data_IF_295429085606
#
_entry.id   IF_295429085606
#
_cell.length_a   1.000
_cell.length_b   1.000
_cell.length_c   1.000
_cell.angle_alpha   90.00
_cell.angle_beta   90.00
_cell.angle_gamma   90.00
#
_symmetry.space_group_name_H-M   'P 1'
#
loop_
_entity.id
_entity.type
_entity.pdbx_description
1 polymer ?
#
# COMPACT_ATOMS: atom_id res chain seq x y z
N UNK A 1 20.64 23.21 -1.18
CA UNK A 1 20.62 22.17 -1.21
C UNK A 1 19.86 21.13 -0.32
N UNK A 2 18.80 21.13 -0.18
CA UNK A 2 18.08 20.67 0.59
C UNK A 2 16.31 19.67 0.23
N UNK A 3 16.13 19.40 -1.23
CA UNK A 3 15.63 18.73 -2.10
C UNK A 3 15.04 18.14 -2.37
N UNK A 4 15.53 16.61 -1.67
CA UNK A 4 15.95 15.00 -1.38
C UNK A 4 15.99 14.72 -0.08
N UNK A 5 15.20 14.64 0.88
CA UNK A 5 16.06 13.62 1.81
C UNK A 5 15.70 12.01 1.07
N UNK A 6 17.18 12.12 0.38
CA UNK A 6 17.51 10.63 -0.06
C UNK A 6 17.42 9.78 1.22
N UNK A 7 16.70 9.24 1.27
CA UNK A 7 16.67 7.76 1.38
C UNK A 7 17.86 7.29 0.56
N UNK A 8 19.16 7.48 1.33
CA UNK A 8 20.58 7.05 0.43
C UNK A 8 20.15 5.69 0.49
N UNK A 9 19.78 5.36 -0.79
CA UNK A 9 19.19 4.22 -0.93
C UNK A 9 21.08 3.70 -1.57
N UNK A 10 21.24 2.17 -1.18
CA UNK A 10 22.49 2.16 -1.96
C UNK A 10 22.26 0.92 -2.32
N UNK A 11 23.09 0.75 -3.47
CA UNK A 11 23.34 -0.64 -3.45
C UNK A 11 24.84 -1.14 -3.32
N UNK A 12 24.52 -2.42 -2.31
CA UNK A 12 26.03 -2.99 -1.59
C UNK A 12 26.13 -4.26 -2.15
N UNK A 13 27.19 -4.25 -1.64
CA UNK A 13 28.22 -6.19 -2.09
C UNK A 13 27.87 -6.73 -0.62
N UNK A 14 27.81 -7.68 -0.60
CA UNK A 14 28.17 -8.69 0.82
C UNK A 14 28.91 -8.35 1.73
N UNK A 15 30.13 -7.97 1.20
CA UNK A 15 31.50 -7.81 1.65
C UNK A 15 31.32 -6.21 2.26
N UNK A 16 30.86 -5.13 1.24
CA UNK A 16 30.41 -3.78 1.93
C UNK A 16 29.59 -4.00 3.12
N UNK A 17 28.51 -4.59 2.85
CA UNK A 17 27.66 -4.38 4.04
C UNK A 17 28.48 -5.03 5.50
N UNK A 18 29.08 -6.21 5.00
CA UNK A 18 29.68 -6.84 6.32
C UNK A 18 30.74 -5.60 6.75
N UNK A 19 31.55 -5.10 6.09
CA UNK A 19 31.86 -3.88 6.27
C UNK A 19 31.58 -2.35 7.16
N UNK A 20 30.08 -2.52 6.34
CA UNK A 20 29.41 -1.40 6.84
C UNK A 20 29.09 -1.35 8.57
N UNK A 21 28.21 -2.82 8.90
CA UNK A 21 28.02 -3.71 9.81
C UNK A 21 28.86 -4.81 10.48
N UNK A 22 29.90 -4.98 11.39
CA UNK A 22 30.72 -5.92 11.12
C UNK A 22 29.90 -6.76 12.38
N UNK A 23 29.61 -6.16 13.36
CA UNK A 23 29.09 -6.62 14.42
C UNK A 23 27.65 -7.61 14.07
N UNK A 24 27.32 -8.29 13.05
CA UNK A 24 26.63 -8.81 12.41
C UNK A 24 27.46 -9.87 11.78
N UNK A 25 27.22 -11.00 11.26
CA UNK A 25 27.85 -12.27 10.70
C UNK A 25 26.74 -12.37 9.23
N UNK A 26 26.62 -11.17 8.36
CA UNK A 26 25.50 -11.29 7.21
C UNK A 26 25.62 -12.69 6.76
N UNK A 27 26.13 -13.09 5.97
CA UNK A 27 26.23 -14.42 5.19
C UNK A 27 26.03 -15.11 6.46
N UNK A 28 26.56 -16.05 7.85
CA UNK A 28 25.52 -16.54 8.81
C UNK A 28 24.24 -16.53 9.18
N UNK A 29 24.17 -15.17 8.72
CA UNK A 29 22.60 -14.84 9.14
C UNK A 29 21.31 -15.13 7.89
N UNK A 30 21.55 -15.08 6.82
CA UNK A 30 21.36 -15.29 5.58
C UNK A 30 20.98 -16.59 5.16
N UNK A 31 22.04 -17.40 5.46
CA UNK A 31 21.91 -18.76 5.36
C UNK A 31 21.39 -19.69 6.65
N UNK A 32 21.13 -18.82 7.57
CA UNK A 32 20.46 -19.17 8.88
C UNK A 32 18.77 -19.63 8.33
N UNK A 33 18.75 -18.03 7.97
CA UNK A 33 16.88 -18.10 7.86
C UNK A 33 16.46 -17.83 6.45
N UNK A 34 17.32 -17.74 5.13
CA UNK A 34 16.87 -18.79 3.80
C UNK A 34 16.77 -20.10 3.21
N UNK A 35 16.48 -20.51 2.86
CA UNK A 35 16.41 -21.77 2.48
C UNK A 35 17.43 -21.99 1.03
N UNK A 36 18.54 -22.96 1.47
CA UNK A 36 20.17 -23.18 0.46
C UNK A 36 20.83 -22.18 1.07
N UNK A 37 21.91 -22.22 -0.10
CA UNK A 37 22.91 -21.27 0.38
C UNK A 37 22.67 -20.14 -0.54
N UNK A 38 22.28 -18.94 0.35
CA UNK A 38 21.99 -17.43 -0.03
C UNK A 38 23.75 -16.70 -0.60
N UNK A 39 23.89 -16.68 -1.63
CA UNK A 39 25.11 -15.35 -2.12
C UNK A 39 24.32 -14.25 -2.72
N UNK A 40 23.78 -13.12 -2.03
CA UNK A 40 23.87 -12.57 -2.84
C UNK A 40 24.54 -11.38 -3.60
N UNK A 41 24.03 -11.48 -5.20
CA UNK A 41 25.25 -10.05 -5.74
C UNK A 41 25.04 -8.90 -5.20
N UNK A 42 23.91 -8.26 -5.01
CA UNK A 42 23.91 -7.05 -4.63
C UNK A 42 22.70 -6.98 -3.92
N UNK A 43 22.61 -6.02 -2.82
CA UNK A 43 21.76 -6.06 -1.38
C UNK A 43 21.33 -4.49 -1.62
N UNK A 44 20.05 -4.30 -1.42
CA UNK A 44 19.45 -3.18 -1.81
C UNK A 44 19.26 -2.41 -0.11
N UNK A 45 19.71 -1.42 0.08
CA UNK A 45 20.04 -0.49 1.71
C UNK A 45 19.19 0.65 1.34
N UNK A 46 17.54 -0.22 1.43
CA UNK A 46 17.05 1.85 1.81
C UNK A 46 17.24 2.69 2.82
N UNK A 47 17.56 2.39 3.58
CA UNK A 47 17.54 3.36 4.81
C UNK A 47 19.45 3.57 5.27
N UNK A 48 20.40 3.74 4.43
CA UNK A 48 21.16 3.82 4.94
C UNK A 48 21.71 4.63 6.37
N UNK A 49 21.34 5.66 6.62
CA UNK A 49 21.32 6.38 8.13
C UNK A 49 20.98 5.39 9.24
N UNK A 50 19.88 5.13 9.13
CA UNK A 50 19.78 3.70 9.96
C UNK A 50 20.51 3.63 10.31
N UNK A 51 21.34 2.19 9.09
CA UNK A 51 23.05 1.20 9.46
C UNK A 51 23.73 1.83 10.12
N UNK A 52 24.05 2.84 9.67
CA UNK A 52 25.45 4.01 10.56
C UNK A 52 24.71 4.12 12.43
N UNK A 53 23.79 4.45 12.53
CA UNK A 53 23.29 4.90 13.76
C UNK A 53 22.74 3.17 14.93
N UNK A 54 22.25 2.34 14.21
CA UNK A 54 22.85 0.82 14.47
C UNK A 54 24.04 0.07 14.95
N UNK A 55 24.79 0.47 13.53
CA UNK A 55 26.34 0.20 14.05
C UNK A 55 26.67 0.87 15.04
N UNK A 56 26.45 2.57 15.36
CA UNK A 56 26.88 3.09 17.22
C UNK A 56 26.21 2.23 17.90
N UNK A 57 24.81 1.98 17.50
CA UNK A 57 24.39 1.17 18.89
C UNK A 57 24.87 0.13 19.48
N UNK A 58 25.38 -0.80 18.27
CA UNK A 58 25.68 -2.27 18.12
C UNK A 58 26.93 -2.09 19.25
N UNK A 59 28.22 -0.91 18.76
CA UNK A 59 28.82 -0.94 19.42
C UNK A 59 29.14 -0.83 20.86
N UNK A 60 28.01 0.43 21.29
CA UNK A 60 27.18 0.67 22.79
C UNK A 60 27.62 -0.34 23.54
N UNK A 61 26.43 -1.40 22.98
CA UNK A 61 25.64 -2.26 23.70
C UNK A 61 25.90 -3.38 23.74
N UNK A 62 25.77 -4.16 25.02
CA UNK A 62 26.62 -5.63 25.41
C UNK A 62 25.99 -6.31 25.08
N UNK A 63 26.10 -7.17 24.15
CA UNK A 63 26.07 -8.50 23.13
C UNK A 63 24.70 -9.03 23.86
N UNK A 64 24.75 -9.21 25.48
CA UNK A 64 23.97 -9.87 27.03
C UNK A 64 22.65 -9.43 26.14
N UNK A 65 22.79 -7.60 26.13
CA UNK A 65 21.36 -6.46 26.32
C UNK A 65 21.11 -6.99 24.99
N UNK A 66 21.71 -7.02 24.01
CA UNK A 66 20.83 -7.07 22.24
C UNK A 66 20.29 -8.65 22.28
N UNK A 67 21.11 -9.84 22.85
CA UNK A 67 19.93 -10.64 23.07
C UNK A 67 18.66 -10.81 23.83
N UNK A 68 18.67 -10.38 24.57
CA UNK A 68 17.85 -10.12 26.33
C UNK A 68 16.96 -9.04 25.06
N UNK A 69 16.99 -7.81 24.10
CA UNK A 69 16.31 -7.57 23.10
C UNK A 69 15.50 -8.08 21.86
N UNK A 70 15.97 -9.03 21.26
CA UNK A 70 15.78 -10.34 20.44
C UNK A 70 15.48 -11.11 21.07
N UNK A 71 14.70 -11.61 22.27
CA UNK A 71 14.40 -12.20 22.42
C UNK A 71 12.88 -11.87 23.15
N UNK A 72 13.05 -10.68 23.78
CA UNK A 72 11.31 -9.49 24.14
C UNK A 72 10.90 -9.81 22.88
N UNK A 73 11.69 -9.12 21.68
CA UNK A 73 11.10 -8.71 20.26
C UNK A 73 9.87 -10.70 20.24
N UNK A 74 10.81 -11.79 20.13
CA UNK A 74 10.29 -12.73 19.68
C UNK A 74 8.67 -13.44 20.75
N UNK A 75 9.36 -12.78 22.29
CA UNK A 75 7.97 -13.05 23.36
C UNK A 75 6.82 -12.47 22.88
N UNK A 76 7.13 -10.99 22.64
CA UNK A 76 5.97 -9.91 22.01
C UNK A 76 5.21 -10.47 21.42
N UNK A 77 5.82 -10.83 20.46
CA UNK A 77 5.34 -11.36 18.82
C UNK A 77 4.30 -12.84 19.15
N UNK A 78 4.89 -13.79 20.03
CA UNK A 78 4.34 -14.91 20.39
C UNK A 78 3.09 -14.47 21.33
N UNK A 79 3.10 -13.68 22.46
CA UNK A 79 1.78 -13.63 23.51
C UNK A 79 0.75 -13.34 23.01
N UNK A 80 0.34 -12.50 21.63
CA UNK A 80 -1.20 -12.66 21.11
C UNK A 80 -1.71 -13.72 20.95
N UNK A 81 -1.10 -14.54 20.69
CA UNK A 81 -0.76 -15.69 19.96
C UNK A 81 -1.10 -17.24 21.38
N UNK A 82 -0.64 -17.31 22.68
CA UNK A 82 -0.59 -18.12 23.55
C UNK A 82 -2.58 -17.96 24.46
N UNK A 83 -2.52 -18.77 25.07
CA UNK A 83 -3.42 -18.83 25.97
C UNK A 83 -3.32 -18.55 27.20
N UNK A 84 -4.59 -18.12 27.90
CA UNK A 84 -4.55 -18.15 29.42
C UNK A 84 -4.27 -17.05 30.08
N UNK A 85 -3.53 -16.72 30.97
CA UNK A 85 -2.58 -15.53 31.77
C UNK A 85 -2.10 -14.68 30.63
N UNK A 86 -0.87 -15.36 29.96
CA UNK A 86 0.03 -14.78 28.85
C UNK A 86 -1.03 -14.06 27.78
N UNK A 87 -2.10 -14.70 27.35
CA UNK A 87 -2.83 -14.08 26.67
C UNK A 87 -3.59 -13.03 27.02
N UNK A 88 -3.72 -12.78 28.17
CA UNK A 88 -4.67 -12.03 29.58
C UNK A 88 -3.54 -10.54 29.36
N UNK A 89 -1.74 -10.52 29.13
CA UNK A 89 -0.92 -9.92 29.76
C UNK A 89 -1.20 -9.03 28.57
N UNK A 90 -0.60 -9.40 26.98
CA UNK A 90 -0.68 -9.18 25.74
C UNK A 90 -2.20 -7.70 25.46
N UNK A 91 -3.34 -8.95 26.11
CA UNK A 91 -4.60 -8.11 26.11
C UNK A 91 -4.39 -6.86 26.85
N UNK A 92 -4.49 -6.56 28.13
CA UNK A 92 -3.92 -5.57 28.55
C UNK A 92 -3.21 -4.65 27.99
N UNK A 93 -1.67 -4.53 27.60
CA UNK A 93 -1.07 -3.89 27.14
C UNK A 93 -1.65 -3.62 25.60
N UNK A 94 -2.15 -4.26 24.94
CA UNK A 94 -2.86 -3.66 23.62
C UNK A 94 -4.16 -3.02 24.01
N UNK A 95 -4.76 -2.94 25.26
CA UNK A 95 -6.13 -1.98 26.12
C UNK A 95 -5.09 -0.49 26.17
N UNK A 96 -4.14 -0.88 26.42
CA UNK A 96 -3.49 1.18 26.64
C UNK A 96 -3.13 1.48 25.28
N UNK A 97 -3.32 0.61 24.05
CA UNK A 97 -3.20 1.11 23.06
C UNK A 97 -4.74 1.71 22.21
N UNK A 98 -5.48 1.56 22.98
CA UNK A 98 -6.92 1.59 22.44
C UNK A 98 -7.14 0.61 21.18
N UNK A 99 -6.04 -0.40 21.04
CA UNK A 99 -6.21 -1.45 20.06
C UNK A 99 -6.97 -2.68 20.78
N UNK A 100 -8.12 -2.93 20.97
CA UNK A 100 -9.00 -3.23 21.59
C UNK A 100 -10.28 -4.12 20.38
N UNK A 101 -10.19 -5.23 19.55
CA UNK A 101 -10.73 -5.83 19.08
C UNK A 101 -11.12 -7.58 20.25
N UNK A 102 -12.02 -7.18 20.75
CA UNK A 102 -12.07 -8.38 21.34
C UNK A 102 -12.52 -9.31 21.03
N UNK A 103 -13.44 -9.78 20.22
CA UNK A 103 -14.15 -10.53 19.47
C UNK A 103 -12.56 -12.09 18.91
N UNK A 104 -12.84 -13.08 19.54
CA UNK A 104 -12.02 -13.91 19.72
C UNK A 104 -12.37 -14.22 17.52
N UNK A 105 -13.63 -14.49 17.44
CA UNK A 105 -13.85 -14.93 15.96
C UNK A 105 -13.07 -13.72 14.99
N UNK A 106 -13.14 -12.40 15.39
CA UNK A 106 -12.61 -11.50 14.18
C UNK A 106 -10.85 -11.52 14.41
N UNK A 107 -10.59 -11.87 15.61
CA UNK A 107 -9.44 -12.05 15.63
C UNK A 107 -8.49 -13.20 14.75
N UNK A 108 -9.43 -14.22 14.94
CA UNK A 108 -9.00 -15.49 14.22
C UNK A 108 -9.20 -15.40 12.60
N UNK A 109 -10.12 -14.62 11.97
CA UNK A 109 -11.20 -13.92 10.94
C UNK A 109 -9.46 -13.41 10.17
N UNK A 110 -8.89 -12.19 11.23
CA UNK A 110 -7.58 -11.75 10.16
C UNK A 110 -6.36 -12.44 10.25
N UNK A 111 -6.16 -12.92 11.07
CA UNK A 111 -5.10 -13.71 11.09
C UNK A 111 -5.55 -14.73 9.93
N UNK A 112 -6.22 -15.39 9.72
CA UNK A 112 -6.91 -16.28 8.43
C UNK A 112 -6.25 -15.51 7.38
N UNK A 113 -7.04 -14.21 6.88
CA UNK A 113 -6.98 -13.35 5.97
C UNK A 113 -5.31 -13.10 5.33
N UNK A 114 -4.66 -12.75 6.80
CA UNK A 114 -2.77 -12.39 6.68
C UNK A 114 -2.18 -13.28 6.94
N UNK A 115 -2.53 -14.56 6.57
CA UNK A 115 -1.43 -15.74 6.46
C UNK A 115 -1.30 -16.87 5.46
N UNK A 116 -3.26 -16.76 5.12
CA UNK A 116 -3.53 -17.50 3.74
C UNK A 116 -4.27 -16.77 2.71
N UNK A 117 -3.48 -15.49 2.50
CA UNK A 117 -4.25 -14.37 1.63
C UNK A 117 -4.28 -15.88 0.50
N UNK A 118 -3.43 -15.84 -0.69
CA UNK A 118 -3.67 -16.52 -1.66
C UNK A 118 -4.91 -17.51 -1.41
N UNK A 119 -5.34 -18.36 -0.23
CA UNK A 119 -5.84 -18.96 -0.58
C UNK A 119 -7.43 -18.77 0.08
N UNK A 120 -7.76 -17.37 0.59
CA UNK A 120 -8.87 -15.93 0.85
C UNK A 120 -8.81 -15.73 -0.45
N UNK A 121 -7.93 -15.24 -1.54
CA UNK A 121 -8.06 -14.71 -2.55
C UNK A 121 -8.86 -15.52 -3.33
N UNK A 122 -7.93 -16.79 -3.39
CA UNK A 122 -8.75 -18.05 -4.22
C UNK A 122 -10.53 -17.95 -4.02
N UNK A 123 -10.71 -18.38 -2.73
CA UNK A 123 -12.22 -18.58 -2.95
C UNK A 123 -12.88 -17.27 -3.00
N UNK A 124 -12.76 -16.16 -2.87
CA UNK A 124 -12.99 -14.86 -3.08
C UNK A 124 -13.39 -14.40 -4.77
N UNK A 125 -12.25 -15.07 -5.48
CA UNK A 125 -12.60 -14.69 -6.56
C UNK A 125 -13.71 -16.04 -7.20
N UNK A 126 -13.39 -17.23 -6.96
CA UNK A 126 -14.22 -18.21 -7.54
C UNK A 126 -15.61 -17.92 -6.87
N UNK A 127 -15.88 -16.71 -5.59
CA UNK A 127 -17.73 -16.39 -5.59
C UNK A 127 -17.82 -14.78 -6.32
N UNK A 128 -16.86 -14.03 -6.29
CA UNK A 128 -17.38 -12.78 -6.67
C UNK A 128 -16.52 -12.47 -8.19
N UNK A 129 -15.73 -13.40 -8.31
CA UNK A 129 -14.80 -12.21 -9.71
C UNK A 129 -15.75 -13.31 -11.27
N UNK A 130 -16.48 -12.75 -11.81
CA UNK A 130 -16.39 -13.13 -13.65
C UNK A 130 -15.72 -12.23 -14.51
N UNK A 131 -15.10 -12.78 -15.34
CA UNK A 131 -14.57 -11.97 -16.69
C UNK A 131 -15.17 -11.20 -17.04
N UNK A 132 -16.81 -10.55 -16.99
CA UNK A 132 -16.85 -9.31 -17.67
C UNK A 132 -16.70 -8.38 -16.41
N UNK A 133 -16.30 -8.26 -15.19
CA UNK A 133 -16.00 -7.14 -14.43
C UNK A 133 -14.38 -6.88 -14.77
N UNK A 134 -13.42 -7.71 -14.81
CA UNK A 134 -12.01 -7.44 -15.31
C UNK A 134 -12.28 -7.06 -16.09
N UNK A 135 -12.91 -7.18 -17.39
CA UNK A 135 -13.04 -6.50 -18.85
C UNK A 135 -13.57 -5.20 -18.87
N UNK A 136 -14.77 -4.87 -17.91
CA UNK A 136 -14.81 -3.38 -17.25
C UNK A 136 -13.77 -3.07 -16.50
N UNK A 137 -13.29 -3.27 -15.75
CA UNK A 137 -12.23 -2.52 -14.88
C UNK A 137 -11.10 -2.30 -15.65
N UNK A 138 -10.76 -3.12 -16.44
CA UNK A 138 -9.75 -2.59 -17.75
C UNK A 138 -9.62 -1.97 -18.94
N UNK A 139 -11.26 -1.72 -19.41
CA UNK A 139 -11.88 -0.53 -20.17
C UNK A 139 -11.61 0.76 -19.47
N UNK A 140 -12.43 0.70 -18.45
CA UNK A 140 -12.63 2.22 -17.64
C UNK A 140 -10.65 2.91 -17.52
N UNK A 141 -9.74 1.82 -16.99
CA UNK A 141 -8.98 2.15 -16.90
C UNK A 141 -8.02 2.49 -17.74
N UNK A 142 -8.38 2.09 -19.31
CA UNK A 142 -7.79 2.46 -20.36
C UNK A 142 -8.42 3.97 -20.81
N UNK A 143 -9.51 3.84 -20.88
CA UNK A 143 -10.19 5.28 -20.94
C UNK A 143 -9.32 6.38 -19.87
N UNK A 144 -9.49 6.15 -18.45
CA UNK A 144 -8.30 7.15 -17.72
C UNK A 144 -7.19 7.15 -18.12
N UNK A 145 -6.42 6.78 -18.71
CA UNK A 145 -4.84 6.78 -19.50
C UNK A 145 -5.13 7.85 -20.07
N UNK A 146 -6.05 7.64 -21.40
CA UNK A 146 -6.10 8.13 -22.65
C UNK A 146 -6.81 9.92 -22.15
N UNK A 147 -7.82 9.67 -21.00
CA UNK A 147 -8.35 11.37 -20.71
C UNK A 147 -6.86 11.59 -19.72
N UNK A 148 -5.80 11.42 -18.97
CA UNK A 148 -5.20 11.84 -18.52
C UNK A 148 -3.61 12.42 -19.44
N UNK A 149 -3.80 11.67 -20.86
CA UNK A 149 -3.17 11.58 -21.46
C UNK A 149 -3.72 13.10 -22.65
N UNK A 150 -4.98 13.33 -22.71
CA UNK A 150 -5.39 14.23 -23.02
C UNK A 150 -5.01 15.96 -22.36
N UNK A 151 -5.08 15.32 -21.02
CA UNK A 151 -5.37 16.75 -20.17
C UNK A 151 -3.89 17.46 -20.15
N UNK A 152 -2.90 16.06 -20.11
CA UNK A 152 -1.36 16.60 -19.91
C UNK A 152 -0.93 17.29 -21.04
N UNK A 153 -1.56 16.96 -22.23
CA UNK A 153 -1.76 17.88 -23.90
C UNK A 153 -1.80 19.01 -24.01
N UNK A 154 -3.14 19.34 -23.33
CA UNK A 154 -3.47 19.86 -23.36
C UNK A 154 -3.13 21.24 -22.48
N UNK A 155 -2.46 21.29 -21.27
CA UNK A 155 -1.54 22.37 -20.62
C UNK A 155 -0.47 22.66 -20.76
N UNK A 156 -0.83 24.42 -21.22
CA UNK A 156 0.00 24.83 -21.49
C UNK A 156 1.18 25.67 -21.00
N UNK A 157 1.48 25.13 -19.66
CA UNK A 157 2.53 25.41 -18.61
C UNK A 157 3.67 24.05 -18.82
N UNK A 158 2.85 23.44 -19.36
CA UNK A 158 3.97 22.19 -19.77
C UNK A 158 5.17 22.22 -20.68
N UNK A 159 6.14 22.13 -20.53
CA UNK A 159 7.06 22.35 -21.84
C UNK A 159 7.33 21.07 -22.60
N UNK A 160 7.55 21.22 -23.96
CA UNK A 160 7.13 19.82 -24.71
C UNK A 160 8.18 18.35 -24.63
N UNK A 161 9.57 18.48 -23.50
CA UNK A 161 9.91 17.99 -22.96
C UNK A 161 9.60 17.06 -21.72
N UNK A 162 9.09 17.70 -20.94
CA UNK A 162 8.33 17.62 -20.37
C UNK A 162 7.25 17.05 -20.23
N UNK A 163 6.00 17.37 -20.80
CA UNK A 163 5.20 16.87 -21.83
C UNK A 163 5.57 15.22 -21.78
N UNK A 164 6.52 15.19 -23.02
CA UNK A 164 6.71 13.64 -23.72
C UNK A 164 7.24 12.47 -22.45
N UNK A 165 7.90 13.33 -21.51
CA UNK A 165 8.60 12.17 -20.25
C UNK A 165 7.17 11.74 -19.60
N UNK A 166 6.37 13.11 -19.37
CA UNK A 166 4.68 12.32 -18.77
C UNK A 166 4.06 11.47 -19.24
N UNK A 167 4.08 12.28 -20.61
CA UNK A 167 3.17 10.85 -21.47
C UNK A 167 3.56 9.41 -21.62
N UNK A 168 4.98 9.57 -21.76
CA UNK A 168 6.03 8.37 -21.58
C UNK A 168 5.59 7.32 -20.04
N UNK A 169 5.63 7.79 -18.88
CA UNK A 169 5.30 7.08 -17.90
C UNK A 169 3.33 6.97 -17.83
N UNK A 170 2.91 7.69 -18.31
CA UNK A 170 1.56 7.30 -18.23
C UNK A 170 1.32 6.26 -18.92
N UNK A 171 1.69 6.00 -20.07
CA UNK A 171 2.05 5.12 -20.97
C UNK A 171 2.59 3.89 -20.35
N UNK A 172 3.86 3.95 -19.52
CA UNK A 172 4.45 2.60 -19.13
C UNK A 172 3.29 1.98 -17.66
N UNK A 173 2.35 3.06 -17.45
CA UNK A 173 1.51 2.49 -16.19
C UNK A 173 0.82 1.27 -16.53
N UNK A 174 0.83 0.08 -16.03
CA UNK A 174 0.08 -1.02 -16.12
C UNK A 174 -1.18 -1.04 -14.74
N UNK A 175 -1.89 -1.91 -15.53
CA UNK A 175 -3.14 -2.42 -14.49
C UNK A 175 -2.83 -3.48 -13.63
N UNK A 176 -2.55 -3.41 -12.21
CA UNK A 176 -2.35 -5.42 -11.19
C UNK A 176 -3.96 -5.39 -10.82
N UNK A 177 -4.69 -6.36 -11.23
CA UNK A 177 -5.84 -6.55 -9.89
C UNK A 177 -5.54 -7.44 -8.72
N UNK A 178 -4.35 -7.50 -8.63
CA UNK A 178 -4.24 -8.69 -7.13
C UNK A 178 -4.38 -10.23 -7.95
N UNK A 179 -4.97 -10.34 -9.00
CA UNK A 179 -4.93 -11.83 -9.36
C UNK A 179 -3.82 -12.75 -9.98
N UNK A 180 -3.21 -13.22 -8.94
CA UNK A 180 -2.24 -14.52 -9.83
C UNK A 180 -2.60 -15.67 -10.21
N UNK A 181 -1.88 -15.97 -11.20
CA UNK A 181 -2.36 -17.22 -12.31
C UNK A 181 -2.90 -18.54 -11.22
N UNK A 182 -1.54 -18.84 -10.20
CA UNK A 182 -1.65 -19.44 -9.37
C UNK A 182 -3.00 -19.55 -8.40
N UNK A 183 -4.03 -18.55 -8.14
CA UNK A 183 -4.82 -18.55 -7.37
C UNK A 183 -5.66 -19.30 -8.29
N UNK A 184 -5.90 -19.65 -9.44
CA UNK A 184 -7.07 -19.64 -10.34
C UNK A 184 -6.96 -20.91 -10.79
N UNK A 185 -5.73 -21.83 -10.14
CA UNK A 185 -5.71 -23.15 -10.13
C UNK A 185 -5.46 -23.65 -8.92
N UNK A 186 -5.72 -24.72 -8.59
CA UNK A 186 -5.86 -25.22 -7.23
C UNK A 186 -4.92 -26.54 -7.11
N UNK A 187 -4.25 -26.81 -8.45
CA UNK A 187 -3.10 -27.41 -7.87
C UNK A 187 -2.10 -26.71 -7.80
N UNK A 188 -2.00 -25.74 -8.56
CA UNK A 188 -0.48 -24.82 -8.27
C UNK A 188 -0.66 -24.03 -6.44
N UNK A 189 -2.09 -23.49 -6.50
CA UNK A 189 -2.48 -23.15 -5.08
C UNK A 189 -1.70 -24.51 -3.82
N UNK A 190 -2.66 -25.57 -3.81
CA UNK A 190 -2.02 -26.73 -3.17
C UNK A 190 -0.54 -27.10 -2.77
N UNK A 191 0.20 -26.78 -4.29
CA UNK A 191 1.92 -26.89 -4.62
C UNK A 191 2.15 -25.78 -3.93
N UNK A 192 1.48 -24.22 -3.89
CA UNK A 192 2.18 -23.32 -3.01
C UNK A 192 2.95 -23.58 -1.31
N UNK A 193 1.31 -24.50 -1.16
CA UNK A 193 1.02 -24.26 0.55
C UNK A 193 1.67 -25.88 1.26
N UNK A 194 2.30 -26.68 0.07
CA UNK A 194 2.81 -28.02 0.59
C UNK A 194 3.40 -28.05 1.73
N UNK A 195 4.66 -26.70 1.98
CA UNK A 195 5.35 -27.03 3.13
C UNK A 195 4.86 -26.69 4.88
N UNK A 196 3.40 -26.13 4.65
CA UNK A 196 2.61 -25.69 5.46
C UNK A 196 2.49 -26.98 6.41
N UNK A 197 2.44 -26.60 7.60
CA UNK A 197 1.60 -27.74 8.72
C UNK A 197 0.99 -27.18 9.79
N UNK A 198 -0.31 -28.24 9.29
CA UNK A 198 -1.43 -27.68 10.26
C UNK A 198 -1.78 -28.31 11.00
N UNK A 199 -1.62 -28.56 12.63
CA UNK A 199 -2.34 -29.37 13.99
C UNK A 199 -3.02 -28.79 14.86
N UNK A 200 -3.67 -28.93 16.39
CA UNK A 200 -4.58 -28.67 17.20
C UNK A 200 -3.74 -27.30 17.61
N UNK A 201 -2.36 -27.41 17.78
CA UNK A 201 -1.87 -26.20 18.02
C UNK A 201 -1.76 -24.84 17.38
N UNK A 202 -2.39 -23.86 17.54
CA UNK A 202 -2.74 -22.52 17.04
C UNK A 202 -1.37 -21.91 17.03
N UNK A 203 -0.65 -22.19 18.33
CA UNK A 203 0.67 -21.17 18.26
C UNK A 203 1.57 -21.71 16.86
N UNK A 204 1.71 -23.45 16.86
CA UNK A 204 2.59 -24.50 15.75
C UNK A 204 1.83 -23.80 14.38
N UNK A 205 0.79 -23.79 14.46
CA UNK A 205 -0.12 -23.45 12.96
C UNK A 205 0.56 -21.99 12.35
N UNK A 206 0.33 -20.86 13.36
CA UNK A 206 0.57 -19.40 13.14
C UNK A 206 2.42 -19.59 12.97
N UNK A 207 3.13 -20.39 13.15
CA UNK A 207 4.90 -19.86 13.23
C UNK A 207 5.14 -21.18 11.98
N UNK A 208 4.27 -21.68 11.19
CA UNK A 208 4.65 -22.43 10.25
C UNK A 208 4.24 -22.21 8.79
N UNK A 209 2.66 -21.16 9.26
CA UNK A 209 2.47 -19.81 8.14
C UNK A 209 3.55 -19.29 8.29
N UNK A 210 3.83 -18.81 9.47
CA UNK A 210 4.87 -17.48 8.95
C UNK A 210 5.86 -17.44 8.62
N UNK A 211 6.64 -18.75 8.68
CA UNK A 211 7.65 -19.40 8.09
C UNK A 211 7.23 -19.38 6.62
N UNK A 212 6.26 -20.23 6.12
CA UNK A 212 6.24 -19.85 4.51
C UNK A 212 5.85 -18.81 4.22
N UNK A 213 5.00 -17.40 4.62
CA UNK A 213 4.97 -16.38 4.18
C UNK A 213 6.05 -15.52 4.09
N UNK A 214 6.75 -15.77 5.16
CA UNK A 214 8.48 -14.88 4.87
C UNK A 214 8.95 -15.47 3.81
N UNK A 215 8.91 -16.69 3.52
CA UNK A 215 10.24 -17.49 2.18
C UNK A 215 9.11 -17.15 1.09
N UNK A 216 8.03 -17.17 0.87
CA UNK A 216 7.13 -17.01 -0.27
C UNK A 216 7.83 -16.06 -1.22
N UNK A 217 8.32 -14.64 -1.09
CA UNK A 217 8.46 -13.90 -2.45
C UNK A 217 10.08 -14.28 -2.31
N UNK A 218 10.48 -15.31 -1.68
CA UNK A 218 12.48 -15.46 -2.31
C UNK A 218 12.09 -16.87 -3.21
N UNK A 219 11.22 -17.47 -2.78
CA UNK A 219 10.31 -18.95 -3.64
C UNK A 219 9.69 -18.78 -5.00
N UNK A 220 9.39 -17.45 -4.84
CA UNK A 220 7.98 -17.34 -6.04
C UNK A 220 8.52 -16.09 -6.61
N UNK A 221 9.19 -15.42 -6.32
CA UNK A 221 9.83 -14.75 -7.03
C UNK A 221 8.16 -12.96 -6.93
N UNK A 222 7.27 -13.31 -6.46
CA UNK A 222 6.17 -12.14 -6.32
C UNK A 222 6.05 -11.68 -5.17
N UNK A 223 5.64 -10.20 -5.00
CA UNK A 223 5.48 -9.60 -3.29
C UNK A 223 4.01 -10.60 -2.93
N UNK A 224 3.93 -10.36 -1.61
CA UNK A 224 2.64 -10.92 -0.81
C UNK A 224 1.17 -10.44 -1.37
N UNK A 225 0.62 -10.59 -1.99
CA UNK A 225 -0.59 -9.74 -2.83
C UNK A 225 -1.66 -9.79 -1.63
N UNK A 226 -1.16 -9.35 -0.41
CA UNK A 226 -2.45 -9.05 0.85
C UNK A 226 -3.42 -8.54 0.29
N UNK A 227 -4.62 -8.87 0.80
CA UNK A 227 -6.02 -8.71 0.47
C UNK A 227 -6.66 -7.07 1.23
N UNK A 228 -5.58 -6.25 0.43
CA UNK A 228 -5.61 -4.30 1.27
C UNK A 228 -6.82 -4.48 0.16
N UNK A 229 -7.65 -3.12 0.90
CA UNK A 229 -8.77 -2.63 0.31
C UNK A 229 -8.72 -1.01 0.00
N UNK A 230 -6.79 -1.23 -0.02
CA UNK A 230 -6.92 0.50 -0.80
C UNK A 230 -5.74 0.11 -2.17
N UNK A 231 -6.10 0.73 -2.98
CA UNK A 231 -5.24 0.80 -4.31
C UNK A 231 -4.14 1.34 -3.69
N UNK A 232 -2.77 0.65 -4.48
CA UNK A 232 -1.72 1.56 -4.53
C UNK A 232 -0.76 1.74 -5.80
N UNK A 233 0.07 2.63 -6.16
CA UNK A 233 0.77 2.93 -7.21
C UNK A 233 2.39 2.66 -6.68
N UNK A 234 3.15 1.25 -7.49
CA UNK A 234 3.80 0.57 -7.38
C UNK A 234 5.05 1.08 -7.94
N UNK A 235 6.13 2.53 -7.56
CA UNK A 235 7.02 2.98 -8.60
C UNK A 235 8.27 1.77 -8.79
N UNK A 236 8.02 0.99 -8.24
CA UNK A 236 9.33 -0.15 -8.82
C UNK A 236 8.84 -0.22 -10.07
N UNK A 237 7.33 -1.47 -10.41
CA UNK A 237 7.19 -2.16 -11.26
C UNK A 237 6.29 -1.31 -12.18
N UNK A 238 6.03 0.08 -11.55
CA UNK A 238 5.27 0.94 -12.42
C UNK A 238 3.90 0.59 -12.76
N UNK A 239 3.11 0.08 -12.13
CA UNK A 239 1.74 -0.36 -11.64
C UNK A 239 0.76 0.11 -10.47
N UNK A 240 0.02 0.41 -11.56
CA UNK A 240 -1.32 0.70 -10.18
C UNK A 240 -2.00 -0.63 -9.71
N UNK A 241 -2.13 -1.03 -8.90
CA UNK A 241 -2.46 -2.33 -7.98
C UNK A 241 -3.85 -2.03 -7.55
N UNK A 242 -4.62 -2.40 -7.92
CA UNK A 242 -6.30 -2.69 -7.36
C UNK A 242 -6.58 -4.18 -6.67
N UNK A 243 -6.56 -4.30 -5.40
CA UNK A 243 -6.29 -5.29 -4.29
C UNK A 243 -8.00 -5.72 -4.73
N UNK A 244 -8.10 -7.41 -4.24
CA UNK A 244 -9.24 -7.80 -5.08
C UNK A 244 -10.46 -7.60 -3.62
N UNK A 245 -9.58 -6.83 -2.35
CA UNK A 245 -10.85 -6.39 -1.56
C UNK A 245 -11.84 -4.66 -1.99
N UNK A 246 -10.86 -4.25 -2.94
CA UNK A 246 -11.83 -3.32 -3.68
C UNK A 246 -12.60 -3.09 -4.85
N UNK A 247 -12.92 -4.87 -4.98
CA UNK A 247 -14.54 -5.31 -5.19
C UNK A 247 -15.15 -5.65 -4.14
N UNK A 248 -15.38 -5.20 -3.02
CA UNK A 248 -16.50 -5.70 -2.55
C UNK A 248 -17.24 -4.03 -2.52
N UNK A 249 -18.71 -4.44 -1.76
CA UNK A 249 -19.47 -3.54 -1.50
C UNK A 249 -18.81 -2.52 -0.21
N UNK A 250 -18.71 -1.30 -0.12
CA UNK A 250 -19.49 -0.09 -1.35
C UNK A 250 -18.22 -0.11 -2.34
N UNK A 251 -17.13 -0.33 -2.44
CA UNK A 251 -16.68 -0.11 -3.88
C UNK A 251 -16.89 -0.85 -4.91
N UNK A 252 -17.29 -1.82 -5.47
CA UNK A 252 -17.32 -2.27 -6.46
C UNK A 252 -18.80 -3.56 -6.06
N UNK A 253 -19.54 -3.77 -6.76
CA UNK A 253 -20.54 -5.10 -6.72
C UNK A 253 -20.19 -5.13 -8.47
N UNK A 254 -20.20 -6.46 -9.08
CA UNK A 254 -20.70 -6.79 -10.56
C UNK A 254 -22.29 -6.12 -11.05
N UNK A 255 -22.97 -5.76 -9.79
CA UNK A 255 -24.44 -4.98 -10.33
C UNK A 255 -24.53 -3.64 -10.00
N UNK A 256 -23.59 -3.32 -9.86
CA UNK A 256 -23.79 -1.21 -9.28
C UNK A 256 -23.71 -0.40 -10.37
N UNK A 257 -24.36 0.49 -10.64
CA UNK A 257 -24.61 1.69 -11.73
C UNK A 257 -23.40 2.15 -11.97
N UNK A 258 -23.36 2.04 -13.43
CA UNK A 258 -21.68 2.88 -13.86
C UNK A 258 -21.03 3.79 -12.99
N UNK A 259 -22.10 4.74 -12.60
CA UNK A 259 -22.23 5.94 -12.05
C UNK A 259 -21.18 5.65 -10.84
N UNK A 260 -21.24 4.71 -9.53
CA UNK A 260 -20.90 3.74 -8.95
C UNK A 260 -19.94 3.63 -9.21
N UNK A 261 -19.39 3.03 -9.96
CA UNK A 261 -18.23 2.53 -10.49
C UNK A 261 -17.19 3.64 -10.76
N UNK A 262 -17.73 4.45 -11.24
CA UNK A 262 -16.85 5.35 -11.46
C UNK A 262 -16.77 6.55 -10.65
N UNK A 263 -17.49 6.78 -9.75
CA UNK A 263 -17.30 7.77 -8.22
C UNK A 263 -16.98 6.83 -7.12
N UNK A 264 -16.39 5.79 -7.22
CA UNK A 264 -15.24 4.99 -6.15
C UNK A 264 -14.61 4.47 -6.49
N UNK A 265 -14.64 3.38 -6.87
CA UNK A 265 -13.09 2.44 -7.40
C UNK A 265 -12.67 2.44 -8.88
N UNK A 266 -13.21 3.88 -9.55
CA UNK A 266 -12.61 4.73 -10.86
C UNK A 266 -11.80 5.66 -10.27
N UNK A 267 -12.32 6.74 -9.19
CA UNK A 267 -11.26 7.67 -8.27
C UNK A 267 -10.39 6.91 -7.76
N UNK A 268 -10.32 6.11 -6.93
CA UNK A 268 -9.36 5.27 -6.59
C UNK A 268 -8.05 4.63 -7.70
N UNK A 269 -8.35 4.16 -8.52
CA UNK A 269 -7.77 3.76 -9.81
C UNK A 269 -7.03 4.84 -10.11
N UNK A 270 -7.71 6.18 -10.89
CA UNK A 270 -7.46 7.24 -11.07
C UNK A 270 -6.14 8.04 -10.36
N UNK A 271 -6.41 7.59 -9.08
CA UNK A 271 -5.71 8.55 -7.70
C UNK A 271 -4.16 7.94 -7.91
N UNK A 272 -4.33 6.58 -8.02
CA UNK A 272 -2.87 6.08 -8.22
C UNK A 272 -2.60 5.70 -9.22
N UNK A 273 -3.30 6.06 -10.40
CA UNK A 273 -2.61 6.31 -12.04
C UNK A 273 -2.11 7.85 -11.91
N UNK A 274 -2.43 8.73 -11.41
CA UNK A 274 -1.76 9.47 -10.97
C UNK A 274 -0.63 10.19 -10.26
N UNK A 275 -0.48 8.75 -9.24
CA UNK A 275 1.01 9.02 -8.58
C UNK A 275 2.28 8.34 -9.65
N UNK A 276 1.68 8.21 -11.14
CA UNK A 276 2.95 7.63 -12.13
C UNK A 276 3.43 8.69 -12.27
N UNK A 277 2.78 10.27 -12.03
CA UNK A 277 4.06 11.00 -12.64
C UNK A 277 4.59 12.07 -11.50
N UNK A 278 4.38 11.89 -9.99
CA UNK A 278 4.74 12.10 -8.87
C UNK A 278 6.19 12.71 -8.45
N UNK A 279 7.06 12.15 -9.57
CA UNK A 279 8.39 12.10 -9.27
C UNK A 279 9.01 13.23 -10.43
N UNK A 280 8.11 12.85 -11.52
CA UNK A 280 8.31 13.67 -12.71
C UNK A 280 8.14 15.36 -12.52
N UNK A 281 7.00 15.50 -11.99
CA UNK A 281 6.08 16.55 -11.82
C UNK A 281 6.82 17.58 -10.67
N UNK A 282 7.59 16.94 -9.74
CA UNK A 282 8.03 17.69 -8.75
C UNK A 282 9.66 18.11 -9.18
N UNK A 283 10.21 17.02 -10.39
CA UNK A 283 11.19 16.97 -10.79
C UNK A 283 11.63 18.24 -11.94
N UNK A 284 10.21 18.66 -12.89
CA UNK A 284 9.94 19.30 -13.78
C UNK A 284 9.41 20.60 -13.60
N UNK A 285 8.86 20.93 -12.69
CA UNK A 285 7.97 22.52 -12.18
C UNK A 285 9.97 22.96 -11.65
N UNK A 286 9.94 24.12 -12.09
CA UNK A 286 11.03 24.98 -11.23
C UNK A 286 10.72 25.12 -9.84
N UNK A 287 11.60 25.18 -8.85
CA UNK A 287 10.84 25.57 -7.45
C UNK A 287 10.20 26.20 -7.03
N UNK A 288 10.38 27.42 -7.84
CA UNK A 288 9.39 28.99 -7.71
C UNK A 288 7.79 28.28 -7.83
N UNK A 289 7.75 27.73 -9.21
CA UNK A 289 6.16 27.39 -9.45
C UNK A 289 5.43 25.94 -8.79
N UNK A 290 6.22 25.10 -8.11
CA UNK A 290 5.98 23.89 -7.29
C UNK A 290 5.64 25.00 -5.90
N UNK A 291 6.43 25.44 -5.14
CA UNK A 291 6.47 26.03 -4.37
C UNK A 291 5.10 27.00 -3.99
N UNK A 292 4.81 28.16 -5.38
CA UNK A 292 3.44 28.52 -5.79
C UNK A 292 2.16 28.00 -5.60
N UNK A 293 2.19 26.78 -6.42
CA UNK A 293 0.99 25.62 -6.13
C UNK A 293 0.95 24.90 -5.19
N UNK A 294 1.99 24.49 -4.53
CA UNK A 294 1.98 24.04 -2.84
C UNK A 294 1.55 25.14 -1.70
N UNK A 295 2.03 26.55 -2.16
CA UNK A 295 1.53 27.64 -1.31
C UNK A 295 0.25 28.00 -1.44
N UNK A 296 -0.40 27.95 -2.45
CA UNK A 296 -2.04 27.88 -3.19
C UNK A 296 -2.94 26.96 -2.64
N UNK A 297 -2.31 25.47 -2.47
CA UNK A 297 -3.14 24.63 -1.97
C UNK A 297 -2.96 24.27 -0.67
N UNK A 298 -1.84 24.58 0.35
CA UNK A 298 -1.72 24.77 1.51
C UNK A 298 -2.83 25.77 2.48
N UNK A 299 -2.75 27.25 1.45
CA UNK A 299 -3.29 28.31 1.89
C UNK A 299 -4.87 27.76 1.90
N UNK A 300 -4.91 27.13 1.16
CA UNK A 300 -6.85 26.88 0.42
C UNK A 300 -7.42 25.98 1.86
N UNK A 301 -6.04 25.57 2.64
CA UNK A 301 -6.72 24.28 3.91
C UNK A 301 -6.14 24.88 5.21
N UNK A 302 -5.59 26.10 5.21
CA UNK A 302 -4.44 26.20 6.16
C UNK A 302 -5.46 26.37 7.56
N UNK A 303 -6.74 26.75 7.65
CA UNK A 303 -7.51 27.01 8.62
C UNK A 303 -8.14 25.11 9.31
N UNK A 304 -7.75 24.13 8.38
CA UNK A 304 -8.07 22.88 8.44
C UNK A 304 -6.50 22.40 9.03
N UNK A 305 -4.96 22.60 8.84
CA UNK A 305 -3.61 22.70 9.03
C UNK A 305 -3.61 23.19 10.31
N UNK A 306 -4.24 24.01 10.98
CA UNK A 306 -3.28 25.36 12.16
C UNK A 306 -4.31 24.40 12.97
N UNK A 307 -5.86 23.44 12.83
CA UNK A 307 -5.98 22.69 13.84
C UNK A 307 -5.56 21.97 14.49
N UNK A 308 -4.17 21.40 13.32
CA UNK A 308 -3.96 19.86 14.05
C UNK A 308 -2.21 20.67 14.32
N UNK A 309 -1.72 21.16 14.99
CA UNK A 309 -0.64 21.81 15.93
C UNK A 309 0.65 21.27 15.28
N UNK A 310 0.99 19.63 14.85
CA UNK A 310 2.04 18.64 14.38
C UNK A 310 2.47 18.59 12.93
N UNK A 311 2.15 19.28 12.21
CA UNK A 311 2.44 19.39 10.38
C UNK A 311 3.61 20.05 10.36
N UNK A 312 4.79 19.06 10.89
CA UNK A 312 5.79 19.34 9.48
C UNK A 312 6.16 19.47 8.40
N UNK A 313 7.00 20.49 7.99
CA UNK A 313 7.41 20.66 6.60
C UNK A 313 7.62 19.60 6.08
N UNK A 314 7.93 19.03 6.50
CA UNK A 314 8.20 17.17 6.01
C UNK A 314 7.04 16.18 5.09
N UNK A 315 6.29 16.74 5.85
CA UNK A 315 4.41 15.89 5.43
C UNK A 315 4.19 17.20 4.68
N UNK A 316 4.36 18.37 4.76
CA UNK A 316 3.67 19.04 2.95
C UNK A 316 3.97 18.54 1.82
N UNK A 317 5.13 18.62 1.43
CA UNK A 317 5.38 17.64 -0.15
C UNK A 317 4.28 16.23 -0.10
N UNK A 318 4.39 15.35 0.85
CA UNK A 318 3.32 14.36 1.39
C UNK A 318 2.10 14.62 1.01
N UNK A 319 2.01 15.88 1.80
CA UNK A 319 0.19 16.14 1.42
C UNK A 319 -0.10 16.73 0.35
N UNK A 320 0.64 17.53 -0.47
CA UNK A 320 0.76 18.29 -2.09
C UNK A 320 0.32 16.93 -2.51
N UNK A 321 1.24 16.01 -2.75
CA UNK A 321 1.26 14.99 -3.69
C UNK A 321 -0.26 14.48 -3.54
N UNK A 322 -0.72 13.63 -2.31
CA UNK A 322 -2.16 12.96 -2.54
C UNK A 322 -3.05 13.91 -2.59
N UNK A 323 -3.09 15.17 -2.41
CA UNK A 323 -3.66 16.26 -2.46
C UNK A 323 -3.86 16.52 -3.78
N UNK A 324 -2.73 16.54 -4.86
CA UNK A 324 -3.21 16.55 -6.66
C UNK A 324 -3.55 15.16 -7.06
N UNK A 325 -3.05 14.25 -6.50
CA UNK A 325 -3.68 12.87 -6.89
C UNK A 325 -5.44 12.86 -6.58
N UNK A 326 -5.70 12.94 -5.75
CA UNK A 326 -7.51 13.80 -5.40
C UNK A 326 -7.62 14.64 -6.40
N UNK A 327 -7.61 15.44 -6.68
CA UNK A 327 -7.88 16.58 -7.68
C UNK A 327 -8.15 15.99 -9.32
N UNK A 328 -6.97 15.46 -9.24
CA UNK A 328 -6.59 14.72 -11.01
C UNK A 328 -7.47 13.41 -10.94
N UNK A 329 -7.54 12.90 -10.26
CA UNK A 329 -8.79 11.32 -10.20
C UNK A 329 -9.78 11.82 -10.26
N UNK A 330 -10.46 12.67 -9.53
CA UNK A 330 -11.68 13.37 -9.71
C UNK A 330 -11.88 13.69 -11.22
N UNK A 331 -11.18 14.65 -11.54
CA UNK A 331 -11.26 15.40 -12.88
C UNK A 331 -11.14 13.90 -13.59
N UNK A 332 -10.59 12.99 -13.73
CA UNK A 332 -10.23 12.10 -14.83
C UNK A 332 -11.49 11.08 -14.85
N UNK A 333 -11.72 10.50 -13.65
CA UNK A 333 -13.17 9.56 -13.43
C UNK A 333 -14.17 10.44 -13.74
N UNK A 334 -14.40 11.76 -13.29
CA UNK A 334 -15.65 12.43 -14.33
C UNK A 334 -15.98 12.47 -15.56
N UNK A 335 -14.73 13.22 -15.84
CA UNK A 335 -14.84 13.10 -17.22
C UNK A 335 -15.50 11.74 -17.76
N UNK A 336 -14.61 10.87 -17.54
CA UNK A 336 -14.89 9.72 -18.06
C UNK A 336 -16.57 9.25 -18.00
N UNK A 337 -16.70 9.32 -16.74
CA UNK A 337 -18.35 9.53 -16.35
C UNK A 337 -19.06 9.89 -17.46
N UNK A 338 -18.71 11.05 -17.38
CA UNK A 338 -19.50 12.18 -18.50
C UNK A 338 -19.28 11.39 -19.91
N UNK A 339 -18.43 10.96 -20.47
CA UNK A 339 -18.42 10.19 -21.34
C UNK A 339 -19.17 9.24 -22.17
N UNK A 340 -19.54 8.37 -20.80
CA UNK A 340 -20.72 7.29 -21.35
C UNK A 340 -22.25 7.98 -21.39
N UNK A 341 -22.35 7.47 -22.69
CA UNK A 341 -23.77 7.43 -23.36
C UNK A 341 -24.98 6.88 -22.50
N UNK A 342 -24.91 6.71 -21.31
CA UNK A 342 -25.91 5.89 -21.06
C UNK A 342 -26.30 6.51 -19.21
N UNK A 343 -27.27 6.92 -19.50
CA UNK A 343 -27.86 7.97 -18.39
C UNK A 343 -28.63 7.03 -17.58
N UNK A 344 -28.37 6.80 -16.13
CA UNK A 344 -28.97 5.43 -14.88
C UNK A 344 -28.82 6.57 -13.50
N UNK A 345 -29.88 6.89 -13.63
CA UNK A 345 -30.52 7.48 -12.38
C UNK A 345 -30.72 6.66 -11.39
N UNK A 346 -30.63 6.60 -10.13
CA UNK A 346 -30.66 5.80 -9.30
C UNK A 346 -32.19 5.80 -8.66
N UNK A 347 -32.85 4.83 -8.09
CA UNK A 347 -34.48 5.15 -8.04
C UNK A 347 -34.48 5.56 -6.58
N UNK A 348 -35.36 6.52 -6.13
CA UNK A 348 -35.62 7.29 -4.74
C UNK A 348 -34.62 7.67 -4.39
N UNK A 349 -33.30 8.60 -5.24
CA UNK A 349 -33.03 10.00 -4.66
C UNK A 349 -33.36 10.96 -5.76
N UNK A 350 -33.48 11.92 -5.13
CA UNK A 350 -34.38 13.16 -5.88
C UNK A 350 -33.07 14.09 -6.46
N UNK A 351 -31.97 13.21 -7.07
CA UNK A 351 -30.76 13.75 -7.60
C UNK A 351 -30.32 13.50 -8.38
N UNK A 352 -29.67 14.75 -9.82
CA UNK A 352 -29.17 14.18 -10.81
C UNK A 352 -27.91 12.90 -10.66
N UNK A 353 -27.32 12.95 -11.99
CA UNK A 353 -26.12 11.47 -12.07
C UNK A 353 -25.14 12.58 -11.43
N UNK A 354 -25.10 14.15 -12.23
CA UNK A 354 -23.74 14.63 -11.29
C UNK A 354 -23.86 15.07 -9.57
N UNK A 355 -24.63 15.38 -9.26
CA UNK A 355 -25.21 15.29 -8.00
C UNK A 355 -24.98 14.14 -7.15
N UNK A 356 -25.27 13.11 -7.37
CA UNK A 356 -25.24 12.07 -7.29
C UNK A 356 -23.41 10.74 -7.25
N UNK A 357 -22.74 11.45 -8.66
CA UNK A 357 -21.31 10.91 -8.81
C UNK A 357 -20.42 11.65 -7.24
N UNK A 358 -20.58 12.99 -7.12
CA UNK A 358 -19.76 13.87 -6.07
C UNK A 358 -20.57 13.13 -4.61
N UNK A 359 -21.72 13.32 -4.31
CA UNK A 359 -22.28 12.64 -2.96
C UNK A 359 -21.50 11.18 -2.94
N UNK A 360 -21.68 10.47 -3.92
CA UNK A 360 -21.14 8.95 -3.83
C UNK A 360 -19.61 9.25 -3.47
N UNK A 361 -19.02 9.57 -4.25
CA UNK A 361 -17.32 9.91 -3.99
C UNK A 361 -17.50 10.61 -2.65
N UNK A 362 -17.92 11.29 -2.02
CA UNK A 362 -17.57 11.89 -1.10
C UNK A 362 -18.16 10.67 0.43
N UNK A 363 -19.35 9.91 0.57
CA UNK A 363 -19.00 8.92 0.93
C UNK A 363 -18.57 8.00 1.50
N UNK A 364 -17.57 7.60 0.11
CA UNK A 364 -15.98 7.22 0.72
C UNK A 364 -14.89 7.49 1.15
N UNK A 365 -15.51 8.94 1.73
CA UNK A 365 -14.38 9.53 2.67
C UNK A 365 -15.07 9.57 3.86
N UNK A 366 -15.92 8.70 4.33
CA UNK A 366 -17.06 8.77 5.34
C UNK A 366 -16.12 8.31 6.39
N UNK A 367 -15.87 8.85 7.49
CA UNK A 367 -15.15 8.25 8.73
C UNK A 367 -15.13 9.09 9.89
N UNK A 368 -15.11 8.41 11.17
CA UNK A 368 -15.22 9.51 12.18
C UNK A 368 -13.68 8.83 12.87
N UNK A 369 -12.96 9.41 12.85
CA UNK A 369 -11.31 8.74 13.61
C UNK A 369 -11.11 9.83 15.12
N UNK A 370 -10.95 9.09 15.85
CA UNK A 370 -10.87 9.94 17.00
C UNK A 370 -9.63 10.39 17.32
N UNK A 371 -8.99 11.60 18.14
CA UNK A 371 -7.38 12.60 17.43
C UNK A 371 -6.28 11.56 17.98
N UNK A 372 -6.34 10.63 18.64
CA UNK A 372 -5.16 9.60 18.69
C UNK A 372 -4.91 8.62 17.82
N UNK A 373 -5.58 8.51 16.73
CA UNK A 373 -5.68 7.51 15.43
C UNK A 373 -5.04 8.12 15.10
N UNK A 374 -4.90 10.07 14.45
CA UNK A 374 -4.39 11.02 13.91
C UNK A 374 -2.73 10.55 13.93
N UNK A 375 -2.20 10.83 15.03
CA UNK A 375 -1.26 10.85 14.75
C UNK A 375 -0.35 9.21 14.74
N UNK A 376 -1.35 8.29 14.33
CA UNK A 376 -0.42 6.88 13.94
C UNK A 376 -0.58 6.87 12.70
N UNK A 377 -1.28 7.56 11.88
CA UNK A 377 -2.11 7.97 10.53
C UNK A 377 -0.89 8.60 9.27
N UNK A 378 -0.85 10.06 10.35
CA UNK A 378 0.15 11.43 10.30
C UNK A 378 1.88 10.75 10.26
N UNK A 379 1.72 9.81 10.72
CA UNK A 379 3.24 9.52 11.18
C UNK A 379 3.22 7.96 11.06
N UNK A 380 2.83 7.16 9.81
CA UNK A 380 2.87 5.93 9.64
C UNK A 380 4.34 5.32 10.16
N UNK A 381 4.63 4.21 10.67
CA UNK A 381 5.89 3.27 11.09
C UNK A 381 6.73 3.57 9.79
N UNK A 382 7.76 3.69 9.03
CA UNK A 382 8.23 3.95 8.19
C UNK A 382 8.01 2.46 7.49
N UNK A 383 7.03 2.95 6.43
CA UNK A 383 6.36 1.11 5.11
C UNK A 383 7.91 0.99 5.14
N UNK A 384 7.92 -0.53 5.39
CA UNK A 384 9.32 -1.25 4.79
C UNK A 384 9.24 -2.00 3.89
#
# INVERSE_FOLDING_TARGET
NGCTKNYNRSILTITTLQSLIPQISWDSLFNSVLPGSFNPNQIFLYNRRYFDVLRSVLNDTSVQLVKEYCMWQVIRSILPKTEGPLRAISHRYQATRCIVDDERAKYCTDQTLMLLEDSVAAMFIEEKFNSSVVDQVKNIYADFKEIYRNMVEDTDEIDIESKNTILEAIKKTELEMGILESMLDRKQLNDAYRTVQIDDSFLKNILSLRSYKNLKPILAGYPSVFPRFSAMYDHLSLKVVLPLGSFLRPSLSQYDYRLILYSNVGISMAHELSHSVDNLAVAMETKQVLQQRIDCLVSSLKEDIEKNDDVSISNITMYYKEARADLVSLEISYQAFKAQQQSQQLPYLNLNEDQTFFINFAQTMCGNMADRYLVTILYPPPKY
#
